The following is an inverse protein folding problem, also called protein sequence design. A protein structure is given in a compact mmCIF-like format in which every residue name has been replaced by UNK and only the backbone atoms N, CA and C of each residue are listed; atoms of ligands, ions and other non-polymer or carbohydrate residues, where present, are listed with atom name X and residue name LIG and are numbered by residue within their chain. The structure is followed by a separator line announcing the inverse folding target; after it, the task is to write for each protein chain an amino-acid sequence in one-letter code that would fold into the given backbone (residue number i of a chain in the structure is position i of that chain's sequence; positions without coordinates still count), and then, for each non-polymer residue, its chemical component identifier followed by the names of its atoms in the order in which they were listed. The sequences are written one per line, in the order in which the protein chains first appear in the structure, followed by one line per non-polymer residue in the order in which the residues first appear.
data_IF_984375707622
#
_entry.id   IF_984375707622
#
_cell.length_a   1.000
_cell.length_b   1.000
_cell.length_c   1.000
_cell.angle_alpha   90.00
_cell.angle_beta   90.00
_cell.angle_gamma   90.00
#
_symmetry.space_group_name_H-M   'P 1'
#
loop_
_entity.id
_entity.type
_entity.pdbx_description
1 polymer ?
#
# COMPACT_ATOMS: atom_id res chain seq x y z
N UNK A 1 -26.32 -3.77 1.86
CA UNK A 1 -24.72 -2.77 2.46
C UNK A 1 -23.92 -2.01 1.31
N UNK A 2 -23.64 -1.22 1.14
CA UNK A 2 -22.94 -0.61 -0.07
C UNK A 2 -21.24 -0.57 0.30
N UNK A 3 -20.80 -1.70 -0.35
CA UNK A 3 -19.25 -1.97 -0.37
C UNK A 3 -18.54 -0.43 -0.27
N UNK A 4 -17.08 -0.35 -0.04
CA UNK A 4 -16.10 0.75 -0.31
C UNK A 4 -15.37 0.59 -1.64
N UNK A 5 -15.83 0.65 -2.82
CA UNK A 5 -15.44 0.52 -3.90
C UNK A 5 -15.37 1.62 -4.88
N UNK A 6 -15.23 2.32 -4.16
CA UNK A 6 -14.95 3.67 -4.83
C UNK A 6 -13.91 4.56 -4.06
N UNK A 7 -12.58 4.77 -4.83
CA UNK A 7 -11.45 5.17 -4.14
C UNK A 7 -12.01 6.95 -3.59
N UNK A 8 -10.85 6.30 -2.34
CA UNK A 8 -11.29 8.16 -1.81
C UNK A 8 -9.49 8.75 -1.46
N UNK A 9 -9.95 9.48 -2.66
CA UNK A 9 -8.29 10.64 -2.77
C UNK A 9 -8.62 11.67 -1.97
N UNK A 10 -7.63 11.83 -1.13
CA UNK A 10 -7.99 13.00 -0.19
C UNK A 10 -7.26 14.04 -0.90
N UNK A 11 -7.87 15.36 -0.22
CA UNK A 11 -7.53 16.92 -0.31
C UNK A 11 -5.79 16.94 -0.45
N UNK A 12 -4.98 16.77 0.49
CA UNK A 12 -3.56 16.87 0.12
C UNK A 12 -3.35 15.95 -0.85
N UNK A 13 -3.24 14.56 -1.42
CA UNK A 13 -2.48 13.62 -2.34
C UNK A 13 -3.15 14.31 -3.28
N UNK A 14 -4.93 14.81 -3.58
CA UNK A 14 -4.96 15.36 -4.83
C UNK A 14 -4.30 16.93 -5.48
N UNK A 15 -3.98 18.11 -4.27
CA UNK A 15 -3.38 19.28 -4.09
C UNK A 15 -1.67 18.98 -4.71
N UNK A 16 -0.80 17.69 -4.16
CA UNK A 16 0.41 17.17 -4.36
C UNK A 16 0.58 16.95 -6.17
N UNK A 17 -0.69 15.78 -6.55
CA UNK A 17 -0.62 15.55 -7.96
C UNK A 17 -0.94 16.65 -8.88
N UNK A 18 -1.63 17.66 -8.30
CA UNK A 18 -1.99 18.90 -9.54
C UNK A 18 -0.72 19.54 -9.49
N UNK A 19 0.62 19.68 -8.82
CA UNK A 19 1.28 20.48 -8.96
C UNK A 19 2.15 19.45 -9.72
N UNK A 20 2.36 18.03 -10.12
CA UNK A 20 3.26 17.62 -11.01
C UNK A 20 2.88 17.35 -12.41
N UNK A 21 1.63 17.78 -12.78
CA UNK A 21 1.14 17.23 -14.05
C UNK A 21 0.24 16.49 -14.62
N UNK A 22 0.80 15.15 -15.58
CA UNK A 22 -0.18 14.11 -16.04
C UNK A 22 0.65 12.97 -15.22
N UNK A 23 0.11 12.13 -15.16
CA UNK A 23 0.32 11.32 -14.04
C UNK A 23 0.85 10.15 -15.73
N UNK A 24 2.46 9.74 -15.30
CA UNK A 24 2.65 8.65 -16.47
C UNK A 24 1.82 7.41 -16.98
N UNK A 25 0.94 7.02 -17.88
CA UNK A 25 0.25 5.33 -17.97
C UNK A 25 0.40 4.96 -17.46
N UNK A 26 1.88 4.09 -17.57
CA UNK A 26 2.87 2.94 -16.84
C UNK A 26 2.52 3.03 -15.32
N UNK A 27 2.61 4.08 -14.62
CA UNK A 27 2.79 4.20 -13.05
C UNK A 27 0.79 3.61 -12.65
N UNK A 28 -0.08 4.51 -13.72
CA UNK A 28 -1.46 4.19 -13.54
C UNK A 28 -1.50 2.77 -13.67
N UNK A 29 -1.24 1.73 -14.81
CA UNK A 29 -1.60 0.37 -14.93
C UNK A 29 -0.37 -0.18 -13.77
N UNK A 30 0.54 0.27 -13.54
CA UNK A 30 0.90 -0.31 -12.24
C UNK A 30 0.20 -0.72 -10.98
N UNK A 31 -0.38 0.09 -10.82
CA UNK A 31 -1.03 0.66 -9.54
C UNK A 31 -2.30 -0.24 -9.29
N UNK A 32 -2.97 -0.57 -10.75
CA UNK A 32 -4.21 -1.66 -10.86
C UNK A 32 -4.11 -2.76 -11.62
N UNK A 33 -2.77 -3.05 -11.68
CA UNK A 33 -2.04 -4.18 -12.52
C UNK A 33 -2.39 -5.64 -11.52
N UNK A 34 -1.58 -7.00 -12.22
CA UNK A 34 -2.48 -7.88 -11.85
C UNK A 34 -1.00 -8.19 -10.60
N UNK A 35 0.52 -7.57 -10.98
CA UNK A 35 1.03 -7.35 -10.50
C UNK A 35 0.81 -6.51 -8.60
N UNK A 36 -0.52 -5.96 -8.41
CA UNK A 36 -0.32 -5.22 -7.57
C UNK A 36 -1.39 -5.53 -6.88
N UNK A 37 -2.78 -6.30 -7.38
CA UNK A 37 -3.54 -7.30 -6.75
C UNK A 37 -3.24 -8.27 -6.18
N UNK A 38 -2.56 -9.13 -6.73
CA UNK A 38 -1.15 -10.59 -6.69
C UNK A 38 -0.46 -10.09 -5.13
N UNK A 39 -0.02 -9.17 -4.77
CA UNK A 39 0.96 -8.59 -3.76
C UNK A 39 0.13 -8.01 -2.52
N UNK A 40 -0.99 -7.00 -2.80
CA UNK A 40 -2.06 -6.99 -2.01
C UNK A 40 -2.57 -8.32 -1.32
N UNK A 41 -3.24 -9.62 -2.18
CA UNK A 41 -3.74 -10.31 -1.65
C UNK A 41 -2.80 -11.13 -0.83
N UNK A 42 -1.10 -11.35 -1.39
CA UNK A 42 -0.80 -11.97 -0.75
C UNK A 42 -0.26 -11.36 0.89
N UNK A 43 -0.07 -10.54 1.06
CA UNK A 43 0.04 -10.20 2.15
C UNK A 43 -1.17 -9.85 3.60
N UNK A 44 -1.93 -9.33 2.54
CA UNK A 44 -3.42 -8.74 3.19
C UNK A 44 -4.73 -10.17 3.43
N UNK A 45 -4.44 -11.26 2.64
CA UNK A 45 -5.50 -12.33 2.44
C UNK A 45 -6.60 -11.70 1.38
N UNK A 46 -7.26 -12.31 1.76
CA UNK A 46 -8.87 -12.09 0.97
C UNK A 46 -10.28 -12.36 1.57
N UNK A 47 -10.45 -12.38 2.55
CA UNK A 47 -11.78 -12.71 3.64
C UNK A 47 -12.98 -12.35 2.99
N UNK A 48 -13.60 -13.21 2.59
CA UNK A 48 -15.04 -13.10 1.54
C UNK A 48 -16.38 -12.89 2.73
N UNK A 49 -15.90 -11.87 3.68
CA UNK A 49 -17.03 -11.92 5.11
C UNK A 49 -16.33 -10.65 5.76
N UNK A 50 -17.15 -9.93 6.02
CA UNK A 50 -17.44 -8.84 7.12
C UNK A 50 -17.27 -9.76 8.50
N UNK A 51 -15.87 -8.82 9.04
CA UNK A 51 -15.67 -9.78 10.16
C UNK A 51 -15.43 -8.18 11.49
N UNK A 52 -15.57 -8.87 12.79
CA UNK A 52 -14.90 -7.25 13.87
C UNK A 52 -13.85 -7.91 13.98
N UNK A 53 -12.48 -6.61 13.54
CA UNK A 53 -11.34 -7.40 14.17
C UNK A 53 -11.09 -6.57 15.37
N UNK A 54 -10.95 -8.04 16.01
CA UNK A 54 -10.28 -8.10 17.56
C UNK A 54 -9.38 -6.40 17.83
N UNK A 55 -8.32 -6.87 17.09
CA UNK A 55 -6.85 -5.48 17.05
C UNK A 55 -7.85 -4.48 16.59
N UNK A 56 -8.75 -4.23 15.93
CA UNK A 56 -8.75 -2.90 15.80
C UNK A 56 -9.94 -2.46 16.74
N UNK A 57 -10.49 -2.89 17.66
CA UNK A 57 -11.66 -2.36 18.25
C UNK A 57 -12.97 -3.14 17.94
N UNK A 58 -13.32 -4.05 17.47
CA UNK A 58 -14.21 -4.79 17.04
C UNK A 58 -14.49 -3.79 15.46
N UNK A 59 -13.44 -3.39 14.94
CA UNK A 59 -13.69 -2.11 13.12
C UNK A 59 -14.15 -3.18 12.79
N UNK A 60 -15.49 -3.50 11.86
CA UNK A 60 -15.62 -4.19 10.43
C UNK A 60 -14.62 -4.16 9.61
N UNK A 61 -14.30 -5.45 9.30
CA UNK A 61 -13.18 -5.65 8.06
C UNK A 61 -13.19 -6.63 7.25
N UNK A 62 -13.11 -6.52 5.77
CA UNK A 62 -12.99 -7.37 5.08
C UNK A 62 -12.20 -7.41 3.69
N UNK A 63 -12.14 -8.36 2.84
CA UNK A 63 -11.36 -8.63 1.02
C UNK A 63 -10.00 -8.38 2.06
N UNK A 64 -9.22 -7.70 1.41
CA UNK A 64 -7.56 -7.23 1.95
C UNK A 64 -6.93 -6.37 3.09
N UNK A 65 -8.10 -6.55 4.20
CA UNK A 65 -8.05 -5.75 5.14
C UNK A 65 -8.86 -3.95 5.33
N UNK A 66 -9.90 -3.54 3.99
CA UNK A 66 -11.01 -2.90 3.87
C UNK A 66 -11.51 -2.78 5.19
N UNK A 67 -11.38 -1.27 5.86
CA UNK A 67 -12.49 -1.51 7.31
C UNK A 67 -13.65 -0.25 7.00
N UNK A 68 -14.85 -0.35 7.71
CA UNK A 68 -15.93 0.46 7.59
C UNK A 68 -16.62 0.35 8.63
N UNK A 69 -17.12 0.90 9.47
CA UNK A 69 -18.05 1.23 9.88
C UNK A 69 -19.97 0.99 9.87
N UNK A 70 -19.60 1.11 8.60
CA UNK A 70 -21.20 0.89 7.64
C UNK A 70 -20.87 -0.80 7.50
N UNK A 71 -20.12 -1.52 7.88
CA UNK A 71 -19.97 -2.79 6.76
C UNK A 71 -20.75 -3.44 7.97
N UNK A 72 -21.73 -4.48 7.34
CA UNK A 72 -22.39 -5.10 8.65
C UNK A 72 -21.82 -6.60 8.65
N UNK A 73 -21.48 -6.65 9.89
CA UNK A 73 -20.66 -7.71 10.69
C UNK A 73 -21.34 -9.19 9.99
N UNK A 74 -21.20 -10.32 9.47
CA UNK A 74 -20.85 -11.85 8.94
C UNK A 74 -21.87 -11.34 7.43
N UNK A 75 -22.15 -10.28 7.24
CA UNK A 75 -22.01 -10.52 5.57
C UNK A 75 -21.27 -10.81 4.25
N UNK A 76 -21.96 -11.70 4.26
CA UNK A 76 -21.23 -13.07 2.87
C UNK A 76 -20.48 -11.71 1.56
N UNK A 77 -19.55 -12.05 1.62
CA UNK A 77 -18.97 -11.07 0.16
C UNK A 77 -18.53 -12.48 -1.18
N UNK A 78 -19.04 -11.82 -2.30
CA UNK A 78 -18.54 -12.51 -3.71
C UNK A 78 -16.58 -12.20 -3.73
N UNK A 79 -15.74 -13.10 -4.20
CA UNK A 79 -14.51 -12.46 -4.96
C UNK A 79 -14.30 -11.45 -5.57
N UNK A 80 -15.69 -11.26 -6.64
CA UNK A 80 -15.85 -10.06 -7.39
C UNK A 80 -15.94 -8.87 -6.44
N UNK A 81 -16.98 -8.65 -5.43
CA UNK A 81 -16.96 -7.64 -4.35
C UNK A 81 -15.63 -7.38 -4.07
N UNK A 82 -14.54 -8.51 -3.46
CA UNK A 82 -13.24 -7.76 -3.13
C UNK A 82 -12.50 -7.53 -3.62
N UNK A 83 -12.32 -7.98 -5.17
CA UNK A 83 -11.60 -7.30 -6.40
C UNK A 83 -12.39 -5.95 -6.85
N UNK A 84 -13.43 -5.75 -6.69
CA UNK A 84 -13.58 -3.99 -6.50
C UNK A 84 -13.32 -3.28 -5.77
N UNK A 85 -13.16 -3.91 -4.43
CA UNK A 85 -12.85 -3.33 -3.04
C UNK A 85 -11.11 -3.32 -2.63
N UNK A 86 -10.69 -4.04 -3.51
CA UNK A 86 -9.33 -4.34 -3.87
C UNK A 86 -8.61 -3.31 -4.30
N UNK A 87 -9.04 -3.30 -5.87
CA UNK A 87 -8.90 -2.59 -6.96
C UNK A 87 -9.13 -0.83 -6.09
N UNK A 88 -10.37 -0.56 -5.31
CA UNK A 88 -9.99 1.12 -5.34
C UNK A 88 -9.05 1.24 -3.34
N UNK A 89 -8.85 0.10 -3.17
CA UNK A 89 -7.69 0.56 -1.64
C UNK A 89 -6.36 0.61 -2.73
N UNK A 90 -6.04 -0.21 -4.25
CA UNK A 90 -4.49 -0.16 -4.72
C UNK A 90 -4.79 0.80 -5.29
N UNK A 91 -5.84 1.79 -5.91
CA UNK A 91 -5.90 3.45 -6.72
C UNK A 91 -5.88 4.26 -5.50
N UNK A 92 -6.36 4.07 -4.27
CA UNK A 92 -6.54 5.04 -2.98
C UNK A 92 -4.73 5.16 -2.64
N UNK A 93 -4.25 4.57 -2.02
CA UNK A 93 -3.01 4.07 -1.76
C UNK A 93 -1.97 4.87 -2.76
N UNK A 94 -2.00 3.88 -4.01
CA UNK A 94 -0.97 4.16 -4.98
C UNK A 94 -1.19 5.50 -6.13
N UNK A 95 -2.34 6.44 -5.57
CA UNK A 95 -2.40 7.77 -6.00
C UNK A 95 -1.39 8.29 -4.74
N UNK A 96 -1.61 8.23 -3.76
CA UNK A 96 -0.49 8.63 -2.47
C UNK A 96 0.48 8.22 -2.89
N UNK A 97 1.44 7.47 -3.15
CA UNK A 97 2.96 7.44 -3.67
C UNK A 97 2.53 8.17 -4.47
N UNK A 98 1.96 8.39 -5.71
CA UNK A 98 2.40 9.10 -6.41
C UNK A 98 2.62 10.57 -6.43
N UNK A 99 1.40 11.11 -5.08
CA UNK A 99 1.56 12.31 -4.35
C UNK A 99 3.00 12.75 -4.17
N UNK A 100 3.36 11.39 -3.18
CA UNK A 100 4.73 12.17 -2.76
C UNK A 100 6.17 11.34 -3.13
N UNK A 101 6.19 10.58 -3.83
CA UNK A 101 7.05 10.12 -4.85
C UNK A 101 7.69 10.91 -6.17
N UNK A 102 8.70 11.19 -6.38
CA UNK A 102 9.39 12.01 -7.64
C UNK A 102 9.28 10.41 -8.46
N UNK A 103 7.86 10.94 -9.97
CA UNK A 103 7.78 10.01 -10.79
C UNK A 103 9.29 9.79 -11.40
N UNK A 104 10.09 10.32 -11.92
CA UNK A 104 11.65 10.02 -12.15
C UNK A 104 12.45 8.88 -11.76
N UNK A 105 12.22 8.59 -10.42
CA UNK A 105 12.47 7.27 -9.80
C UNK A 105 12.10 6.06 -9.75
N UNK A 106 10.47 6.29 -10.24
CA UNK A 106 9.36 5.24 -10.33
C UNK A 106 9.23 4.40 -10.98
N UNK A 107 9.57 3.23 -10.93
CA UNK A 107 9.35 1.73 -11.85
C UNK A 107 7.92 1.13 -11.82
N UNK A 108 7.29 0.28 -12.55
CA UNK A 108 5.53 -0.21 -12.24
C UNK A 108 6.18 -1.29 -10.89
N UNK A 109 7.46 -1.82 -11.03
CA UNK A 109 7.98 -2.50 -9.66
C UNK A 109 8.08 -1.67 -7.91
N UNK A 110 8.10 -0.68 -8.64
CA UNK A 110 8.72 0.52 -7.23
C UNK A 110 7.24 0.91 -6.53
N UNK A 111 6.70 1.15 -7.92
CA UNK A 111 5.53 2.10 -7.69
C UNK A 111 4.84 0.81 -6.81
N UNK A 112 4.37 -0.55 -7.37
CA UNK A 112 3.86 -1.39 -6.50
C UNK A 112 4.53 -1.47 -5.02
N UNK A 113 5.63 -1.78 -4.51
CA UNK A 113 6.15 -2.00 -3.93
C UNK A 113 5.67 -0.69 -2.60
N UNK A 114 5.58 0.26 -3.18
CA UNK A 114 5.62 1.36 -2.33
C UNK A 114 4.47 1.84 -2.10
N UNK A 115 2.90 1.00 -2.82
CA UNK A 115 1.63 1.11 -2.45
C UNK A 115 1.49 0.29 -1.21
N UNK A 116 2.26 -1.01 -1.75
CA UNK A 116 1.88 -2.58 -0.63
C UNK A 116 2.34 -1.90 0.46
N UNK A 117 3.13 -1.45 0.38
CA UNK A 117 3.98 -0.30 1.78
C UNK A 117 3.09 0.59 2.63
N UNK A 118 2.64 1.37 1.65
CA UNK A 118 1.73 2.74 2.48
C UNK A 118 0.12 2.01 2.73
N UNK A 119 -0.63 0.68 2.18
CA UNK A 119 -1.47 0.09 2.41
C UNK A 119 -1.61 0.04 4.07
N UNK A 120 -0.29 -0.81 4.57
CA UNK A 120 0.43 -1.30 5.63
C UNK A 120 0.57 -0.04 6.48
N UNK A 121 1.42 0.85 6.24
CA UNK A 121 2.21 1.96 7.23
C UNK A 121 0.99 3.23 7.37
N UNK A 122 0.05 3.42 6.44
CA UNK A 122 -0.90 4.27 6.22
C UNK A 122 -0.06 5.02 5.39
N UNK A 123 -0.71 6.05 4.75
CA UNK A 123 -0.48 7.20 3.95
C UNK A 123 0.55 8.39 4.23
N UNK A 124 0.55 8.89 5.56
CA UNK A 124 1.09 9.70 6.18
C UNK A 124 2.59 8.94 6.46
N UNK A 125 2.32 8.21 7.20
CA UNK A 125 3.65 6.81 7.58
C UNK A 125 4.67 6.58 6.57
N UNK A 126 3.94 6.30 5.29
CA UNK A 126 4.39 6.21 3.69
C UNK A 126 5.41 7.43 3.55
N UNK A 127 4.23 8.71 3.00
CA UNK A 127 4.99 9.90 2.51
C UNK A 127 5.97 10.71 3.79
N UNK A 128 5.71 10.18 4.46
CA UNK A 128 6.98 10.74 5.60
C UNK A 128 8.28 9.61 5.95
N UNK A 129 8.42 8.79 5.24
CA UNK A 129 9.26 7.54 5.52
C UNK A 129 10.60 8.27 4.72
N UNK A 130 11.48 7.23 5.76
CA UNK A 130 13.19 7.57 5.18
C UNK A 130 13.20 7.21 3.84
N UNK A 131 11.98 5.46 3.47
CA UNK A 131 12.44 5.16 2.03
C UNK A 131 11.82 6.17 0.62
N UNK A 132 10.89 7.24 0.95
CA UNK A 132 10.23 7.96 0.21
C UNK A 132 11.28 9.24 0.05
N UNK A 133 11.13 9.62 1.04
CA UNK A 133 12.61 10.48 1.51
C UNK A 133 13.73 10.49 0.60
N UNK A 134 14.30 9.02 0.19
CA UNK A 134 15.66 8.64 -0.19
C UNK A 134 15.60 8.74 -1.52
N UNK A 135 14.26 7.83 -1.92
CA UNK A 135 14.13 7.71 -3.35
C UNK A 135 13.85 9.31 -4.04
N UNK A 136 13.63 10.24 -3.33
CA UNK A 136 13.26 11.82 -3.67
C UNK A 136 14.79 12.51 -4.28
N UNK A 137 15.11 11.96 -3.25
CA UNK A 137 16.78 12.14 -3.54
C UNK A 137 17.73 11.40 -4.71
N UNK A 138 16.93 10.67 -5.56
CA UNK A 138 17.66 9.68 -6.25
C UNK A 138 18.79 8.66 -5.82
N UNK A 139 18.52 8.15 -4.45
CA UNK A 139 18.90 6.55 -3.97
C UNK A 139 17.88 6.23 -3.93
N UNK A 140 17.96 5.31 -4.76
CA UNK A 140 16.47 4.75 -4.97
C UNK A 140 17.04 3.19 -4.45
N UNK A 141 18.52 2.56 -4.30
CA UNK A 141 17.95 1.45 -3.65
C UNK A 141 18.41 1.37 -2.07
N UNK A 142 18.77 2.51 -2.10
CA UNK A 142 18.53 3.26 -0.05
C UNK A 142 17.51 3.19 0.17
N UNK A 143 16.64 3.57 -0.43
CA UNK A 143 14.95 3.80 -0.20
C UNK A 143 14.82 2.85 -0.06
N UNK A 144 14.56 1.62 -0.99
CA UNK A 144 13.96 0.98 -1.01
C UNK A 144 14.42 -0.12 -0.43
N UNK A 145 16.04 -0.25 0.53
CA UNK A 145 16.19 -0.79 1.77
C UNK A 145 16.04 -0.20 3.07
N UNK A 146 14.81 1.45 2.87
CA UNK A 146 15.07 1.87 3.90
C UNK A 146 13.30 1.49 4.17
N UNK A 147 12.79 0.56 3.38
CA UNK A 147 11.44 -0.04 3.72
C UNK A 147 11.45 -1.23 4.78
N UNK A 148 12.78 -1.88 4.64
CA UNK A 148 12.88 -3.09 5.90
C UNK A 148 14.06 -2.69 7.48
N UNK A 149 14.77 -1.61 6.73
CA UNK A 149 15.76 -1.39 7.84
C UNK A 149 16.23 -0.14 7.83
N UNK A 150 16.63 0.36 9.02
CA UNK A 150 16.61 1.45 9.39
C UNK A 150 18.15 1.99 9.11
N UNK A 151 18.77 3.02 9.74
CA UNK A 151 20.11 3.54 9.39
C UNK A 151 20.61 2.89 10.83
N UNK A 152 20.36 2.37 11.53
CA UNK A 152 21.34 1.57 12.32
C UNK A 152 21.56 -0.14 11.84
N UNK A 153 20.49 -0.44 10.87
CA UNK A 153 20.92 -1.44 10.38
C UNK A 153 19.84 -2.24 11.12
N UNK A 154 18.89 -1.90 11.56
CA UNK A 154 17.53 -2.51 12.68
C UNK A 154 16.23 -2.88 11.69
N UNK A 155 15.46 -3.87 11.80
CA UNK A 155 14.07 -3.61 11.24
C UNK A 155 13.60 -2.65 11.54
N UNK A 156 13.12 -1.68 10.74
CA UNK A 156 11.84 -0.72 10.70
C UNK A 156 10.29 -1.13 10.15
N UNK A 157 9.56 -0.53 11.15
CA UNK A 157 7.91 -0.74 10.58
C UNK A 157 7.45 -2.39 10.92
N UNK A 158 8.06 -2.67 11.74
CA UNK A 158 8.28 -4.19 12.06
C UNK A 158 7.70 -5.21 13.02
N UNK A 159 7.15 -3.65 14.15
CA UNK A 159 7.04 -3.64 15.49
C UNK A 159 5.49 -3.43 15.39
N UNK A 160 4.79 -4.37 16.43
CA UNK A 160 3.35 -3.87 17.04
C UNK A 160 3.51 -4.10 18.51
N UNK A 161 3.05 -2.91 18.92
CA UNK A 161 3.11 -2.89 20.42
C UNK A 161 4.17 -2.78 21.05
N UNK A 162 5.19 -2.06 20.41
CA UNK A 162 6.66 -2.27 20.97
C UNK A 162 7.06 -3.45 20.77
N UNK A 163 6.18 -4.28 20.36
CA UNK A 163 7.31 -5.38 20.18
C UNK A 163 7.26 -6.57 18.45
N UNK A 164 8.84 -6.66 18.56
CA UNK A 164 8.83 -7.23 16.96
C UNK A 164 7.69 -8.28 16.49
N UNK A 165 7.88 -8.38 15.28
CA UNK A 165 6.70 -9.56 14.49
C UNK A 165 7.49 -9.62 13.34
N UNK A 166 8.03 -11.08 13.32
CA UNK A 166 8.56 -11.41 12.15
C UNK A 166 7.65 -11.42 11.11
N UNK A 167 6.36 -12.24 10.88
CA UNK A 167 5.42 -11.55 9.98
C UNK A 167 5.70 -9.86 9.08
N UNK A 168 5.96 -9.10 9.79
CA UNK A 168 5.87 -7.95 9.29
C UNK A 168 6.82 -7.64 8.96
N UNK A 169 8.33 -7.98 9.49
CA UNK A 169 9.84 -8.00 8.70
C UNK A 169 9.68 -9.40 7.91
N UNK A 170 9.15 -10.19 7.23
CA UNK A 170 9.17 -10.74 5.94
C UNK A 170 8.21 -9.86 4.99
N UNK A 171 6.97 -9.31 5.32
CA UNK A 171 6.73 -8.60 4.57
C UNK A 171 7.11 -7.41 3.82
N UNK A 172 7.84 -6.58 4.73
CA UNK A 172 9.07 -5.56 4.58
C UNK A 172 10.21 -5.88 3.55
N UNK A 173 10.36 -6.94 3.70
CA UNK A 173 11.82 -7.56 2.90
C UNK A 173 10.86 -7.94 1.56
N UNK A 174 10.16 -8.41 1.56
CA UNK A 174 9.22 -8.50 0.36
C UNK A 174 9.13 -7.54 -0.52
N UNK A 175 8.34 -6.58 -0.40
CA UNK A 175 8.18 -5.48 -0.27
C UNK A 175 9.46 -4.40 -0.93
N UNK A 176 10.77 -4.91 -0.03
CA UNK A 176 12.17 -3.82 -0.19
C UNK A 176 12.77 -5.20 -1.90
N UNK A 177 12.36 -6.23 -1.63
CA UNK A 177 12.69 -6.71 -2.84
C UNK A 177 12.12 -6.84 -4.15
N UNK A 178 11.08 -6.52 -4.49
CA UNK A 178 9.88 -5.83 -5.47
C UNK A 178 10.54 -4.42 -5.68
N UNK A 179 10.89 -3.36 -4.95
CA UNK A 179 11.23 -2.68 -5.18
C UNK A 179 12.63 -1.92 -5.48
N UNK A 180 13.46 -3.34 -4.92
CA UNK A 180 15.04 -3.19 -6.40
C UNK A 180 14.85 -3.88 -7.49
N UNK A 181 13.51 -4.67 -7.55
CA UNK A 181 13.80 -5.08 -9.21
C UNK A 181 13.14 -3.36 -9.91
N UNK A 182 14.49 -3.62 -11.21
CA UNK A 182 14.41 -2.95 -12.05
C UNK A 182 13.48 -3.55 -13.01
N UNK A 183 11.61 -3.24 -13.13
CA UNK A 183 11.01 -3.72 -14.15
C UNK A 183 11.74 -4.22 -15.66
N UNK A 184 10.86 -5.34 -16.25
CA UNK A 184 10.86 -5.15 -17.61
C UNK A 184 10.21 -4.74 -18.42
N UNK A 185 11.03 -3.22 -19.09
CA UNK A 185 9.88 -2.50 -20.00
C UNK A 185 9.37 -3.02 -20.77
#
# INVERSE_FOLDING_TARGET
MTLATTPQIDAKTRGRLAKKGAIPAVLLAAITGPLAHQTLERWEGNILHVYADKLAHGLPTYCAGRTDWNAEVGTKLTSDDCKAVNKATLIEYGFSVLGCAEWAYLTPNRTVALTIFFVNVGKDGGCGSRAVKLINQGRVDDGCSAIATGPDGRPVWSYANGMYVQGLQNRRQGEKALCLQEGDA
#
